data_IF_571093868723
#
_entry.id   IF_571093868723
#
_cell.length_a   1.000
_cell.length_b   1.000
_cell.length_c   1.000
_cell.angle_alpha   90.00
_cell.angle_beta   90.00
_cell.angle_gamma   90.00
#
_symmetry.space_group_name_H-M   'P 1'
#
loop_
_entity.id
_entity.type
_entity.pdbx_description
1 polymer ?
#
# COMPACT_ATOMS: atom_id res chain seq x y z
N UNK A 1 -13.45 -2.84 30.33
CA UNK A 1 -12.55 -3.02 28.98
C UNK A 1 -12.59 -1.26 27.91
N UNK A 2 -13.67 -0.57 28.46
CA UNK A 2 -13.48 0.56 28.06
C UNK A 2 -12.61 1.82 28.13
N UNK A 3 -11.89 1.72 29.98
CA UNK A 3 -10.88 2.61 30.26
C UNK A 3 -9.94 2.24 29.42
N UNK A 4 -9.04 0.76 29.29
CA UNK A 4 -8.47 -0.07 29.06
C UNK A 4 -7.91 0.71 27.39
N UNK A 5 -9.24 0.14 26.53
CA UNK A 5 -9.01 0.94 25.23
C UNK A 5 -8.51 2.43 24.81
N UNK A 6 -9.49 3.06 25.58
CA UNK A 6 -8.96 4.40 25.79
C UNK A 6 -7.82 4.82 26.31
N UNK A 7 -7.20 4.13 26.93
CA UNK A 7 -6.37 4.69 27.63
C UNK A 7 -4.69 4.15 26.25
N UNK A 8 -5.14 3.10 25.65
CA UNK A 8 -4.18 2.22 24.57
C UNK A 8 -3.91 3.25 23.37
N UNK A 9 -5.25 3.66 23.17
CA UNK A 9 -5.36 5.01 21.91
C UNK A 9 -4.96 5.93 22.01
N UNK A 10 -4.26 6.80 23.44
CA UNK A 10 -3.73 7.77 24.02
C UNK A 10 -2.61 7.42 24.28
N UNK A 11 -1.64 6.29 24.21
CA UNK A 11 -0.61 5.85 23.93
C UNK A 11 -0.40 5.46 22.71
N UNK A 12 -0.99 5.15 21.92
CA UNK A 12 -0.84 5.13 20.16
C UNK A 12 -0.78 6.89 19.69
N UNK A 13 -1.74 7.33 19.87
CA UNK A 13 -1.80 8.82 19.24
C UNK A 13 -0.98 9.68 19.37
N UNK A 14 -0.24 9.85 20.72
CA UNK A 14 0.63 11.09 21.02
C UNK A 14 1.69 10.42 20.04
N UNK A 15 2.58 9.33 19.90
CA UNK A 15 3.81 8.78 19.19
C UNK A 15 3.40 9.01 17.87
N UNK A 16 2.31 8.85 17.35
CA UNK A 16 2.14 8.78 16.04
C UNK A 16 2.15 10.01 15.48
N UNK A 17 1.69 10.87 16.40
CA UNK A 17 1.47 12.40 16.01
C UNK A 17 3.09 12.79 15.84
N UNK A 18 3.74 12.87 17.03
CA UNK A 18 5.09 13.34 17.27
C UNK A 18 5.76 13.09 16.36
N UNK A 19 5.90 11.65 15.66
CA UNK A 19 6.71 10.62 14.65
C UNK A 19 6.17 11.53 13.49
N UNK A 20 5.02 11.78 13.25
CA UNK A 20 4.44 12.51 11.92
C UNK A 20 4.97 13.30 12.06
N UNK A 21 4.73 14.79 12.87
CA UNK A 21 5.24 16.03 12.50
C UNK A 21 7.04 16.24 12.28
N UNK A 22 7.81 14.96 12.76
CA UNK A 22 9.31 15.05 12.59
C UNK A 22 9.74 14.78 11.80
N UNK A 23 9.22 13.42 11.42
CA UNK A 23 8.87 13.28 9.20
C UNK A 23 9.06 14.30 8.88
N UNK A 24 7.39 14.75 8.48
CA UNK A 24 7.70 16.05 7.93
C UNK A 24 9.11 16.99 7.81
N UNK A 25 9.62 17.24 9.37
CA UNK A 25 10.84 17.98 9.42
C UNK A 25 11.68 17.29 8.26
N UNK A 26 12.04 16.33 8.40
CA UNK A 26 13.00 15.08 8.12
C UNK A 26 12.56 15.33 6.03
N UNK A 27 11.33 15.52 5.91
CA UNK A 27 11.06 15.53 4.62
C UNK A 27 11.52 17.00 3.68
N UNK A 28 11.31 18.06 4.80
CA UNK A 28 11.52 18.99 4.20
C UNK A 28 13.13 19.56 4.12
N UNK A 29 13.83 19.09 5.07
CA UNK A 29 14.96 18.46 5.10
C UNK A 29 15.70 18.36 4.09
N UNK A 30 15.08 16.99 4.11
CA UNK A 30 15.37 16.22 2.80
C UNK A 30 15.61 16.69 1.53
N UNK A 31 14.50 17.77 1.03
CA UNK A 31 14.19 18.37 -0.01
C UNK A 31 15.61 19.51 0.09
N UNK A 32 15.68 19.99 0.84
CA UNK A 32 16.32 21.33 0.89
C UNK A 32 17.84 20.22 0.56
N UNK A 33 18.51 19.82 1.41
CA UNK A 33 19.48 19.16 1.29
C UNK A 33 19.81 18.18 -0.46
N UNK A 34 19.02 17.87 -0.99
CA UNK A 34 19.02 17.37 -1.84
C UNK A 34 18.73 18.07 -3.37
N UNK A 35 18.04 19.04 -2.82
CA UNK A 35 18.32 20.18 -4.23
C UNK A 35 19.88 21.22 -4.29
N UNK A 36 20.72 21.50 -2.98
CA UNK A 36 22.16 21.10 -2.88
C UNK A 36 23.00 20.23 -3.23
N UNK A 37 22.74 18.82 -3.03
CA UNK A 37 23.55 17.79 -3.70
C UNK A 37 23.16 17.57 -5.21
N UNK A 38 22.24 17.68 -5.93
CA UNK A 38 21.92 17.17 -6.92
C UNK A 38 22.47 17.87 -7.84
N UNK A 39 23.14 19.58 -8.06
CA UNK A 39 23.93 20.19 -9.02
C UNK A 39 25.42 19.49 -8.84
N UNK A 40 25.59 19.30 -7.41
CA UNK A 40 27.26 18.84 -7.51
C UNK A 40 27.03 17.45 -7.85
N UNK A 41 26.12 16.37 -7.72
CA UNK A 41 26.05 14.96 -8.13
C UNK A 41 26.11 14.93 -9.61
N UNK A 42 25.42 15.86 -10.00
CA UNK A 42 25.11 15.58 -11.63
C UNK A 42 26.25 16.49 -12.49
N UNK A 43 27.19 17.40 -12.16
CA UNK A 43 28.12 17.57 -12.51
C UNK A 43 29.86 16.53 -11.81
N UNK A 44 29.63 15.63 -11.34
CA UNK A 44 30.19 14.91 -10.94
C UNK A 44 31.69 15.53 -9.67
N UNK A 45 31.31 16.75 -9.07
CA UNK A 45 31.83 17.12 -8.22
C UNK A 45 32.54 16.70 -7.19
N UNK A 46 33.39 16.66 -5.97
CA UNK A 46 33.92 15.81 -5.02
C UNK A 46 32.90 16.15 -4.02
N UNK A 47 32.38 15.07 -3.26
CA UNK A 47 31.71 15.12 -2.06
C UNK A 47 32.11 15.29 -0.97
N UNK A 48 31.84 16.10 -0.10
CA UNK A 48 32.56 16.49 1.07
C UNK A 48 31.75 15.36 2.22
N UNK A 49 32.90 15.01 3.21
CA UNK A 49 32.23 14.37 4.34
C UNK A 49 31.13 14.95 5.24
N UNK A 50 31.01 16.46 4.87
CA UNK A 50 29.67 16.96 5.16
C UNK A 50 28.22 16.92 4.39
N UNK A 51 28.21 16.15 2.63
CA UNK A 51 27.56 15.88 2.45
C UNK A 51 27.18 14.45 2.67
N UNK A 52 28.17 13.79 2.87
CA UNK A 52 27.61 12.14 2.95
C UNK A 52 27.09 11.85 4.45
N UNK A 53 27.45 12.71 5.28
CA UNK A 53 26.95 13.30 6.34
C UNK A 53 25.55 13.73 6.72
N UNK A 54 24.97 14.73 5.86
CA UNK A 54 23.74 15.24 5.51
C UNK A 54 22.84 14.47 4.86
N UNK A 55 23.41 13.45 4.00
CA UNK A 55 22.42 12.35 3.50
C UNK A 55 22.43 10.89 4.49
N UNK A 56 23.38 10.45 5.61
CA UNK A 56 23.03 10.19 6.76
C UNK A 56 22.09 10.51 7.38
N UNK A 57 21.97 11.73 7.77
CA UNK A 57 20.74 12.46 8.09
C UNK A 57 19.26 11.98 8.11
N UNK A 58 18.93 11.81 6.41
CA UNK A 58 17.73 11.86 5.16
C UNK A 58 17.33 10.18 6.06
N UNK A 59 18.32 8.94 6.02
CA UNK A 59 18.45 7.84 6.57
C UNK A 59 17.73 7.64 7.66
N UNK A 60 18.03 8.43 8.92
CA UNK A 60 17.34 8.56 10.04
C UNK A 60 16.03 8.82 10.30
N UNK A 61 15.87 9.97 9.08
CA UNK A 61 14.53 10.39 8.56
C UNK A 61 13.84 9.61 8.37
N UNK A 62 14.25 8.58 7.28
CA UNK A 62 13.30 7.58 7.09
C UNK A 62 12.98 6.13 8.06
N UNK A 63 13.44 6.49 9.40
CA UNK A 63 13.44 5.47 10.39
C UNK A 63 12.57 6.15 11.33
N UNK A 64 12.33 7.08 11.41
CA UNK A 64 11.25 7.91 11.74
C UNK A 64 10.06 7.90 11.49
N UNK A 65 10.18 8.05 10.08
CA UNK A 65 8.97 8.11 9.13
C UNK A 65 8.54 6.19 9.16
N UNK A 66 9.13 5.60 8.87
CA UNK A 66 8.69 4.05 9.10
C UNK A 66 7.95 3.46 10.77
N UNK A 67 8.55 4.32 11.55
CA UNK A 67 7.84 3.93 13.04
C UNK A 67 6.11 4.89 12.68
N UNK A 68 6.63 5.83 12.14
CA UNK A 68 4.78 6.52 11.97
C UNK A 68 3.97 5.90 11.25
N UNK A 69 4.71 5.39 10.44
CA UNK A 69 3.82 4.31 9.07
C UNK A 69 3.30 3.18 10.00
N UNK A 70 4.13 2.39 10.41
CA UNK A 70 3.64 1.45 11.37
C UNK A 70 2.47 1.37 12.65
N UNK A 71 2.78 2.31 13.16
CA UNK A 71 2.04 3.32 14.14
C UNK A 71 0.68 3.60 14.13
N UNK A 72 1.03 4.01 12.67
CA UNK A 72 -0.53 4.34 12.05
C UNK A 72 -1.33 3.52 11.29
N UNK A 73 -0.37 2.58 10.67
CA UNK A 73 -1.50 0.99 10.65
C UNK A 73 -1.64 0.10 11.65
N UNK A 74 -1.30 0.52 12.66
CA UNK A 74 -1.41 -0.22 13.53
C UNK A 74 -2.58 0.50 14.62
N UNK A 75 -2.70 1.86 14.23
CA UNK A 75 -3.81 2.49 15.35
C UNK A 75 -5.04 2.27 14.09
N UNK A 76 -5.18 2.68 13.12
CA UNK A 76 -5.98 2.18 11.63
C UNK A 76 -6.60 0.97 11.89
N UNK A 77 -5.73 -0.14 11.87
CA UNK A 77 -6.57 -1.37 12.05
C UNK A 77 -7.51 -1.81 13.10
N UNK A 78 -6.71 -1.58 14.53
CA UNK A 78 -7.30 -1.29 15.71
C UNK A 78 -8.59 -0.74 15.56
N UNK A 79 -8.38 0.66 15.00
CA UNK A 79 -9.59 1.29 14.57
C UNK A 79 -10.68 0.75 13.89
N UNK A 80 -10.83 0.67 12.66
CA UNK A 80 -11.17 -0.70 11.86
C UNK A 80 -11.83 -1.51 12.49
N UNK A 81 -11.10 -2.54 13.19
CA UNK A 81 -11.70 -3.47 14.17
C UNK A 81 -12.63 -3.67 15.10
N UNK A 82 -12.34 -2.55 15.41
CA UNK A 82 -14.01 -1.94 16.36
C UNK A 82 -14.66 -0.96 15.97
N UNK A 83 -15.21 -0.58 14.79
CA UNK A 83 -16.31 0.89 14.02
C UNK A 83 -17.06 0.39 13.84
N UNK A 84 -18.33 1.00 14.30
CA UNK A 84 -19.88 0.38 13.65
C UNK A 84 -19.72 0.27 12.57
N UNK A 85 -18.79 1.15 12.00
CA UNK A 85 -18.81 1.20 10.34
C UNK A 85 -17.66 1.60 9.40
N UNK A 86 -17.10 1.22 9.01
CA UNK A 86 -15.88 1.14 7.45
C UNK A 86 -16.33 2.45 7.00
N UNK A 87 -15.56 3.90 6.94
CA UNK A 87 -15.66 5.13 6.20
C UNK A 87 -14.79 4.69 5.01
N UNK A 88 -15.30 5.00 4.15
CA UNK A 88 -14.13 5.74 3.19
C UNK A 88 -12.50 6.68 3.27
N UNK A 89 -12.70 7.50 4.42
CA UNK A 89 -11.88 8.27 4.71
C UNK A 89 -10.74 7.52 5.66
N UNK A 90 -11.48 6.03 6.63
CA UNK A 90 -10.45 4.64 7.35
C UNK A 90 -9.75 4.29 6.18
N UNK A 91 -10.73 3.69 5.40
CA UNK A 91 -9.79 2.99 4.20
C UNK A 91 -9.10 3.86 3.44
N UNK A 92 -8.85 5.05 2.49
CA UNK A 92 -8.22 5.91 2.05
C UNK A 92 -6.88 6.20 3.43
N UNK A 93 -7.06 6.27 4.39
CA UNK A 93 -5.76 6.76 5.35
C UNK A 93 -5.31 5.44 5.66
N UNK A 94 -6.15 4.04 5.53
CA UNK A 94 -5.06 3.02 5.48
C UNK A 94 -4.59 2.78 4.68
N UNK A 95 -4.88 3.28 2.92
CA UNK A 95 -4.05 2.67 1.89
C UNK A 95 -2.93 3.87 1.98
N UNK A 96 -3.19 5.16 2.29
CA UNK A 96 -2.40 5.92 2.42
C UNK A 96 -0.68 6.04 3.46
N UNK A 97 -0.96 5.16 4.57
CA UNK A 97 -0.36 4.47 5.61
C UNK A 97 0.50 3.60 5.09
N UNK A 98 -0.34 2.23 4.31
CA UNK A 98 0.51 1.19 3.54
C UNK A 98 1.25 2.16 2.27
N UNK A 99 0.76 3.18 1.66
CA UNK A 99 1.91 3.81 0.83
C UNK A 99 2.66 4.76 1.22
N UNK A 100 2.71 4.79 1.88
CA UNK A 100 4.09 5.56 2.92
C UNK A 100 5.07 4.72 3.25
N UNK A 101 4.25 3.44 3.73
CA UNK A 101 5.43 2.91 4.25
C UNK A 101 6.31 2.19 2.79
N UNK A 102 5.46 1.97 1.86
CA UNK A 102 5.83 1.56 0.33
C UNK A 102 7.00 2.76 -0.03
N UNK A 103 6.94 3.50 -0.26
CA UNK A 103 7.29 5.14 -0.56
C UNK A 103 9.14 4.90 0.04
N UNK A 104 8.63 4.17 1.31
CA UNK A 104 10.33 4.16 2.05
C UNK A 104 11.50 3.43 1.50
N UNK A 105 10.90 2.67 0.64
CA UNK A 105 11.50 2.02 -0.34
C UNK A 105 12.09 1.97 -1.46
N UNK A 106 10.80 2.71 -2.31
CA UNK A 106 11.36 3.73 -3.44
C UNK A 106 12.18 4.67 -3.23
N UNK A 107 12.05 5.56 -2.08
CA UNK A 107 13.13 6.95 -1.93
C UNK A 107 14.66 6.02 -1.73
N UNK A 108 15.10 5.02 -0.58
CA UNK A 108 16.15 4.43 -0.72
C UNK A 108 16.60 3.77 -2.29
N UNK A 109 15.92 3.17 -2.72
CA UNK A 109 16.28 2.33 -4.05
C UNK A 109 16.65 3.79 -5.05
N UNK A 110 16.18 4.55 -5.00
CA UNK A 110 16.46 5.56 -5.99
C UNK A 110 17.78 6.67 -5.04
N UNK A 111 18.10 6.46 -4.25
CA UNK A 111 19.33 6.96 -3.52
C UNK A 111 20.23 6.44 -3.97
N UNK A 112 20.01 4.77 -3.95
CA UNK A 112 21.57 3.06 -4.03
C UNK A 112 21.76 4.11 -5.53
N UNK A 113 20.44 3.92 -6.32
CA UNK A 113 21.02 4.26 -7.97
C UNK A 113 21.74 5.23 -8.16
N UNK A 114 21.34 6.85 -7.79
CA UNK A 114 21.54 7.95 -7.83
C UNK A 114 23.30 7.83 -7.25
N UNK A 115 23.57 6.94 -6.35
CA UNK A 115 24.62 6.59 -5.86
C UNK A 115 25.78 6.35 -6.63
N UNK A 116 25.33 5.01 -7.06
CA UNK A 116 26.26 4.32 -8.07
C UNK A 116 26.39 4.88 -9.22
N UNK A 117 25.32 5.68 -9.67
CA UNK A 117 25.77 6.04 -10.76
C UNK A 117 26.67 7.48 -10.87
N UNK A 118 26.85 7.71 -9.84
CA UNK A 118 27.65 8.84 -9.41
C UNK A 118 29.26 8.53 -9.38
N UNK A 119 29.18 7.28 -8.54
CA UNK A 119 30.55 6.32 -8.25
C UNK A 119 30.99 6.64 -10.05
N UNK A 120 30.42 5.84 -10.57
CA UNK A 120 30.17 5.29 -12.14
C UNK A 120 30.44 6.73 -13.13
N UNK A 121 30.68 7.86 -12.89
CA UNK A 121 30.09 8.94 -13.65
C UNK A 121 29.65 8.62 -14.91
N UNK A 122 27.88 8.44 -14.28
CA UNK A 122 26.89 8.24 -15.54
C UNK A 122 25.88 8.76 -15.20
N UNK A 123 25.17 9.38 -15.69
CA UNK A 123 23.98 10.55 -15.93
C UNK A 123 23.08 10.07 -15.24
N UNK A 124 22.18 10.72 -14.27
CA UNK A 124 21.24 10.57 -13.01
C UNK A 124 20.01 11.06 -13.36
N UNK A 125 19.23 10.08 -14.35
CA UNK A 125 17.55 10.77 -14.46
C UNK A 125 17.00 10.49 -13.67
N UNK A 126 17.13 9.33 -12.46
CA UNK A 126 16.45 9.24 -11.61
C UNK A 126 16.00 10.29 -10.00
N UNK A 127 17.45 11.76 -10.65
CA UNK A 127 16.66 12.35 -9.44
C UNK A 127 15.07 12.96 -9.77
N UNK A 128 14.65 12.88 -11.26
CA UNK A 128 13.22 13.21 -11.52
C UNK A 128 12.21 12.28 -10.76
N UNK A 129 12.30 11.31 -10.23
CA UNK A 129 11.72 10.03 -9.73
C UNK A 129 11.75 10.72 -7.85
N UNK A 130 12.91 11.26 -7.51
CA UNK A 130 13.30 10.94 -6.12
C UNK A 130 12.40 12.42 -5.40
N UNK A 131 12.29 13.17 -6.05
CA UNK A 131 11.22 15.04 -5.42
C UNK A 131 9.87 14.30 -5.47
N UNK A 132 9.20 13.78 -7.06
CA UNK A 132 7.49 13.35 -6.68
C UNK A 132 7.81 12.31 -5.42
N UNK A 133 8.73 11.23 -5.26
CA UNK A 133 8.35 10.34 -4.03
C UNK A 133 8.30 11.11 -2.33
N UNK A 134 9.13 12.13 -2.48
CA UNK A 134 9.69 12.90 -1.62
C UNK A 134 8.08 13.52 -1.13
N UNK A 135 7.26 14.56 -2.25
CA UNK A 135 6.09 15.47 -1.58
C UNK A 135 5.23 14.21 -1.81
N UNK A 136 5.10 12.91 -2.18
CA UNK A 136 4.27 12.12 -2.23
C UNK A 136 4.11 11.40 -0.46
N UNK A 137 5.49 11.34 -0.18
CA UNK A 137 6.09 10.97 1.49
C UNK A 137 5.50 12.07 2.43
N UNK A 138 5.41 13.63 1.76
CA UNK A 138 5.41 14.86 2.88
C UNK A 138 3.20 14.41 2.58
N UNK A 139 2.69 14.66 1.54
CA UNK A 139 1.95 14.43 1.59
C UNK A 139 0.76 13.29 2.32
N UNK A 140 1.43 11.82 2.51
CA UNK A 140 0.78 11.12 3.31
C UNK A 140 0.84 11.39 4.29
N UNK A 141 2.36 11.78 5.11
CA UNK A 141 2.31 12.20 6.27
C UNK A 141 1.36 13.45 7.21
N UNK A 142 1.18 14.38 6.55
CA UNK A 142 0.52 15.59 6.47
C UNK A 142 -1.26 14.62 6.47
N UNK A 143 -1.10 13.83 5.33
CA UNK A 143 -2.89 13.47 5.63
C UNK A 143 -3.07 12.35 6.68
N UNK A 144 -2.20 11.87 6.83
CA UNK A 144 -1.93 10.64 8.03
C UNK A 144 -1.79 11.73 9.16
N UNK A 145 -1.09 12.71 10.05
CA UNK A 145 -1.36 13.44 11.12
C UNK A 145 -2.92 14.29 11.32
N UNK A 146 -3.11 14.99 9.82
CA UNK A 146 -4.02 15.47 9.98
C UNK A 146 -5.37 14.22 10.96
N UNK A 147 -5.52 13.44 10.08
CA UNK A 147 -6.39 12.04 10.50
C UNK A 147 -6.28 11.45 11.93
N UNK A 148 -4.91 10.99 12.58
CA UNK A 148 -4.79 11.61 13.90
C UNK A 148 -5.38 12.41 14.52
N UNK A 149 -5.38 13.43 14.23
CA UNK A 149 -5.40 14.50 15.35
C UNK A 149 -6.75 15.51 15.25
N UNK A 150 -7.57 15.12 13.80
CA UNK A 150 -8.75 15.00 14.16
C UNK A 150 -10.00 14.13 14.70
N UNK A 151 -9.13 13.12 15.39
CA UNK A 151 -9.80 12.05 15.96
C UNK A 151 -10.47 11.69 15.97
N UNK A 152 -10.60 10.11 14.58
CA UNK A 152 -11.42 9.54 14.40
C UNK A 152 -12.13 8.97 15.74
N UNK A 153 -13.04 9.46 16.51
CA UNK A 153 -13.82 9.03 17.30
C UNK A 153 -14.21 7.34 17.45
N UNK A 154 -13.15 6.98 18.65
CA UNK A 154 -13.03 5.75 18.29
C UNK A 154 -14.54 5.41 19.71
N UNK A 155 -15.76 5.63 19.43
CA UNK A 155 -16.94 5.18 20.29
C UNK A 155 -18.24 4.80 19.28
N UNK A 156 -18.31 3.90 19.55
CA UNK A 156 -19.92 3.34 19.46
C UNK A 156 -19.92 1.65 19.66
N UNK A 157 -20.02 0.77 20.08
CA UNK A 157 -19.98 -0.47 20.53
C UNK A 157 -21.37 -1.06 20.27
N UNK A 158 -21.43 -1.75 18.95
CA UNK A 158 -22.43 -2.87 18.99
C UNK A 158 -21.29 -3.57 19.28
N UNK A 159 -22.51 -5.43 19.02
CA UNK A 159 -22.11 -6.86 19.94
C UNK A 159 -20.82 -7.29 18.70
N UNK A 160 -20.41 -7.77 19.63
CA UNK A 160 -19.00 -9.09 19.17
C UNK A 160 -19.61 -9.84 17.43
N UNK A 161 -20.38 -9.16 16.85
CA UNK A 161 -21.18 -9.94 15.51
C UNK A 161 -20.68 -9.02 14.49
N UNK A 162 -20.34 -7.41 14.90
CA UNK A 162 -19.96 -6.32 13.83
C UNK A 162 -18.24 -6.81 13.44
N UNK A 163 -17.49 -7.48 14.54
CA UNK A 163 -16.07 -7.44 14.49
C UNK A 163 -15.63 -7.81 14.06
N UNK A 164 -16.02 -9.51 13.12
CA UNK A 164 -15.59 -10.47 12.07
C UNK A 164 -16.03 -9.46 10.87
N UNK A 165 -17.08 -8.70 10.90
CA UNK A 165 -18.01 -8.02 9.76
C UNK A 165 -16.78 -7.13 8.59
N UNK A 166 -16.31 -6.72 10.15
CA UNK A 166 -15.35 -5.13 9.18
C UNK A 166 -14.50 -5.75 9.11
N UNK A 167 -13.37 -6.93 9.50
CA UNK A 167 -12.29 -7.34 9.37
C UNK A 167 -12.34 -7.72 8.04
N UNK A 168 -13.32 -8.68 7.75
CA UNK A 168 -13.79 -9.43 6.48
C UNK A 168 -14.16 -8.44 4.98
N UNK A 169 -14.65 -7.32 5.47
CA UNK A 169 -14.84 -6.00 4.83
C UNK A 169 -13.74 -5.47 4.55
N UNK A 170 -11.90 -5.11 5.42
CA UNK A 170 -11.49 -4.49 4.85
C UNK A 170 -10.43 -5.51 4.22
N UNK A 171 -10.33 -6.96 4.33
CA UNK A 171 -9.33 -7.90 3.44
C UNK A 171 -10.29 -7.53 1.88
N UNK A 172 -11.67 -7.16 2.01
CA UNK A 172 -11.90 -7.22 0.25
C UNK A 172 -12.00 -5.41 -0.32
N UNK A 173 -11.56 -4.30 0.81
CA UNK A 173 -11.18 -3.56 0.28
C UNK A 173 -10.38 -3.16 -0.35
N UNK A 174 -8.90 -3.77 0.79
CA UNK A 174 -7.89 -3.70 0.30
C UNK A 174 -7.29 -4.45 -0.52
N UNK A 175 -8.03 -6.10 -0.94
CA UNK A 175 -7.93 -6.74 -1.86
C UNK A 175 -8.06 -6.14 -3.34
N UNK A 176 -9.62 -5.26 -3.08
CA UNK A 176 -10.06 -4.46 -4.31
C UNK A 176 -8.88 -3.55 -5.04
N UNK A 177 -8.57 -2.81 -3.58
CA UNK A 177 -7.45 -1.46 -4.08
C UNK A 177 -6.07 -1.96 -4.52
N UNK A 178 -5.52 -3.39 -3.77
CA UNK A 178 -4.47 -3.70 -4.75
C UNK A 178 -4.25 -4.39 -6.01
N UNK A 179 -5.87 -5.36 -6.13
CA UNK A 179 -6.12 -5.72 -7.03
C UNK A 179 -6.02 -4.98 -8.59
N UNK A 180 -6.85 -4.00 -8.27
CA UNK A 180 -7.56 -2.89 -9.21
C UNK A 180 -5.77 -2.12 -9.84
N UNK A 181 -5.17 -2.14 -8.97
CA UNK A 181 -3.89 -1.19 -9.00
C UNK A 181 -2.63 -2.10 -9.89
N UNK A 182 -2.83 -3.29 -9.39
CA UNK A 182 -2.25 -4.37 -10.28
C UNK A 182 -2.58 -4.46 -11.88
N UNK A 183 -3.80 -4.93 -11.98
CA UNK A 183 -4.62 -5.04 -12.97
C UNK A 183 -3.52 -3.62 -14.02
N UNK A 184 -4.04 -2.32 -13.82
CA UNK A 184 -3.49 -1.33 -14.08
C UNK A 184 -2.57 -0.98 -14.54
N UNK A 185 -1.49 -1.62 -13.45
CA UNK A 185 -0.72 -1.38 -13.93
C UNK A 185 0.12 -2.46 -14.85
N UNK A 186 -0.09 -3.67 -14.73
CA UNK A 186 0.49 -4.83 -15.35
C UNK A 186 0.01 -4.82 -16.83
N UNK A 187 -1.35 -4.04 -17.28
CA UNK A 187 -1.86 -3.38 -18.81
C UNK A 187 -1.28 -2.59 -19.00
N UNK A 188 -0.66 -1.80 -18.86
CA UNK A 188 0.61 -0.97 -19.48
C UNK A 188 1.82 -1.44 -20.04
N UNK A 189 1.93 -2.69 -19.30
CA UNK A 189 3.29 -3.82 -20.35
C UNK A 189 2.65 -3.98 -21.90
N UNK A 190 1.61 -3.93 -22.33
CA UNK A 190 1.04 -3.90 -23.55
C UNK A 190 1.16 -2.56 -24.19
N UNK A 191 1.36 -1.66 -23.64
CA UNK A 191 1.35 -0.17 -24.27
C UNK A 191 2.92 0.15 -24.34
N UNK A 192 3.73 -0.42 -23.29
CA UNK A 192 5.29 -0.03 -23.09
C UNK A 192 6.17 -1.34 -22.84
N UNK A 193 5.31 -2.13 -23.95
CA UNK A 193 6.20 -3.62 -23.89
C UNK A 193 7.92 -3.39 -24.20
N UNK A 194 8.61 -2.93 -25.04
CA UNK A 194 9.67 -2.79 -25.01
C UNK A 194 10.84 -2.12 -23.70
N UNK A 195 10.23 -1.50 -23.07
CA UNK A 195 10.84 -1.17 -21.49
C UNK A 195 10.52 -2.07 -20.70
N UNK A 196 9.36 -3.11 -20.73
CA UNK A 196 8.95 -4.00 -19.34
C UNK A 196 10.06 -5.52 -19.68
N UNK A 197 10.28 -5.45 -18.41
CA UNK A 197 11.54 -6.00 -17.66
C UNK A 197 10.46 -7.33 -16.92
N UNK A 198 10.84 -8.64 -17.56
CA UNK A 198 9.89 -9.74 -16.63
C UNK A 198 10.51 -9.46 -15.12
N UNK A 199 11.53 -9.98 -14.63
CA UNK A 199 11.94 -9.47 -13.28
C UNK A 199 11.16 -7.87 -12.05
N UNK A 200 11.54 -7.52 -13.09
CA UNK A 200 10.72 -6.53 -12.22
C UNK A 200 9.31 -5.79 -12.24
N UNK A 201 8.83 -6.13 -13.46
CA UNK A 201 8.00 -5.43 -13.50
C UNK A 201 6.70 -7.09 -13.52
N UNK A 202 6.75 -7.87 -13.81
CA UNK A 202 6.03 -8.92 -13.57
C UNK A 202 5.98 -9.95 -12.43
N UNK A 203 7.02 -9.73 -11.53
CA UNK A 203 7.56 -10.41 -10.36
C UNK A 203 7.51 -10.10 -9.27
N UNK A 204 8.68 -8.89 -9.11
CA UNK A 204 8.68 -7.57 -7.88
C UNK A 204 7.78 -6.64 -7.65
N UNK A 205 7.28 -6.01 -8.65
CA UNK A 205 6.56 -4.91 -8.36
C UNK A 205 5.27 -5.54 -8.02
N UNK A 206 4.48 -6.92 -8.56
CA UNK A 206 3.19 -7.56 -7.92
C UNK A 206 3.73 -7.49 -6.90
N UNK A 207 4.01 -8.76 -6.34
CA UNK A 207 4.13 -9.16 -5.04
C UNK A 207 4.63 -7.88 -4.45
N UNK A 208 5.36 -6.40 -4.60
CA UNK A 208 5.17 -5.39 -3.77
C UNK A 208 3.69 -4.77 -3.56
N UNK A 209 3.07 -5.36 -4.41
CA UNK A 209 1.68 -4.81 -4.61
C UNK A 209 0.55 -5.67 -3.75
N UNK A 210 1.26 -6.98 -3.96
CA UNK A 210 0.27 -8.08 -3.06
C UNK A 210 0.60 -7.36 -1.56
N UNK A 211 1.73 -6.89 -0.85
CA UNK A 211 2.18 -7.29 0.22
C UNK A 211 1.44 -6.55 1.19
N UNK A 212 0.22 -5.45 1.27
CA UNK A 212 -0.68 -4.91 1.68
C UNK A 212 -2.12 -5.77 1.71
N UNK A 213 -2.62 -6.28 0.85
CA UNK A 213 -3.21 -7.42 1.18
C UNK A 213 -2.89 -8.76 1.53
N UNK A 214 -1.84 -9.29 1.51
CA UNK A 214 -1.47 -9.98 2.28
C UNK A 214 -1.40 -9.97 3.70
N UNK A 215 -0.76 -8.65 4.18
CA UNK A 215 -0.60 -8.53 5.63
C UNK A 215 -2.22 -8.28 6.32
N UNK A 216 -3.19 -8.16 5.80
CA UNK A 216 -4.76 -7.70 6.24
C UNK A 216 -5.36 -9.11 6.32
N UNK A 217 -4.98 -9.91 5.14
CA UNK A 217 -5.49 -11.13 5.05
C UNK A 217 -4.59 -12.33 5.86
N UNK A 218 -3.69 -12.09 6.74
CA UNK A 218 -2.98 -12.89 7.88
C UNK A 218 -3.42 -12.03 8.85
N UNK A 219 -3.71 -11.03 9.00
CA UNK A 219 -4.37 -10.44 10.19
C UNK A 219 -5.47 -10.99 10.66
N UNK A 220 -6.64 -10.89 9.33
CA UNK A 220 -7.35 -11.56 9.61
C UNK A 220 -7.91 -12.90 9.54
N UNK A 221 -6.83 -14.03 9.15
CA UNK A 221 -6.41 -15.15 9.54
C UNK A 221 -6.09 -15.40 10.90
N UNK A 222 -5.08 -14.53 11.59
CA UNK A 222 -5.08 -14.43 13.27
C UNK A 222 -5.93 -14.17 13.97
N UNK A 223 -7.18 -13.25 13.31
CA UNK A 223 -8.01 -12.72 14.26
C UNK A 223 -8.98 -14.06 14.25
N UNK A 224 -9.33 -14.77 13.05
CA UNK A 224 -10.26 -16.23 13.22
C UNK A 224 -9.44 -17.09 14.00
N UNK A 225 -8.63 -17.44 13.96
CA UNK A 225 -7.74 -18.67 14.78
C UNK A 225 -8.05 -18.36 16.14
N UNK A 226 -8.48 -17.50 16.48
CA UNK A 226 -8.44 -16.93 17.86
C UNK A 226 -9.73 -16.54 18.51
N UNK A 227 -10.65 -16.92 17.25
CA UNK A 227 -12.46 -16.84 17.93
C UNK A 227 -12.92 -18.39 18.85
N UNK A 228 -13.75 -18.05 19.53
CA UNK A 228 -14.12 -19.31 20.48
C UNK A 228 -15.18 -19.92 19.63
N UNK A 229 -16.02 -19.66 18.30
CA UNK A 229 -16.95 -19.64 17.38
C UNK A 229 -15.72 -20.70 16.51
N UNK A 230 -16.28 -21.75 16.15
CA UNK A 230 -16.18 -22.80 15.16
C UNK A 230 -16.19 -22.85 13.86
N UNK A 231 -17.52 -21.85 13.46
CA UNK A 231 -17.95 -21.49 12.38
C UNK A 231 -17.32 -20.16 11.69
N UNK A 232 -16.18 -20.48 10.45
CA UNK A 232 -15.98 -20.11 9.83
C UNK A 232 -16.14 -18.47 9.46
N UNK A 233 -17.84 -18.80 8.62
CA UNK A 233 -18.48 -17.87 7.81
C UNK A 233 -20.07 -17.89 8.36
N UNK A 234 -20.65 -17.10 8.26
CA UNK A 234 -22.11 -16.87 8.41
C UNK A 234 -22.79 -17.41 7.37
N UNK A 235 -24.11 -17.98 7.07
CA UNK A 235 -24.75 -18.14 6.23
C UNK A 235 -25.33 -16.95 4.53
N UNK A 236 -25.01 -16.21 5.41
CA UNK A 236 -25.31 -14.79 4.26
C UNK A 236 -23.83 -14.47 3.85
N UNK A 237 -22.83 -15.30 4.67
CA UNK A 237 -21.68 -14.62 4.21
C UNK A 237 -20.97 -15.19 2.98
N UNK A 238 -21.57 -16.85 3.48
CA UNK A 238 -21.02 -18.03 2.71
C UNK A 238 -21.71 -18.14 1.11
N UNK A 239 -23.19 -17.26 1.56
CA UNK A 239 -23.67 -17.15 -0.12
C UNK A 239 -23.43 -15.80 -0.42
N UNK A 240 -22.75 -15.28 -0.19
CA UNK A 240 -22.13 -13.64 -0.67
C UNK A 240 -20.82 -14.04 -1.43
N UNK A 241 -20.23 -14.69 -0.60
CA UNK A 241 -18.65 -15.40 -1.20
C UNK A 241 -19.07 -16.39 -2.33
N UNK A 242 -20.52 -17.22 -2.72
CA UNK A 242 -20.60 -18.16 -3.65
C UNK A 242 -21.20 -17.09 -4.60
N UNK A 243 -21.90 -16.35 -4.54
CA UNK A 243 -22.17 -15.42 -5.79
C UNK A 243 -21.15 -14.39 -6.60
N UNK A 244 -20.10 -14.31 -5.13
CA UNK A 244 -18.68 -13.51 -5.97
C UNK A 244 -18.00 -13.81 -6.37
N UNK A 245 -17.42 -15.68 -6.25
CA UNK A 245 -17.15 -16.73 -6.80
C UNK A 245 -17.37 -16.97 -7.94
N UNK A 246 -18.69 -16.94 -8.47
CA UNK A 246 -19.74 -17.17 -9.86
C UNK A 246 -19.14 -16.26 -10.46
N UNK A 247 -20.04 -14.62 -10.01
CA UNK A 247 -19.56 -13.56 -10.95
C UNK A 247 -18.31 -13.22 -11.04
N UNK A 248 -17.03 -13.58 -10.72
CA UNK A 248 -15.57 -13.58 -10.66
C UNK A 248 -15.18 -14.47 -11.68
N UNK A 249 -15.67 -15.83 -11.69
CA UNK A 249 -15.45 -16.81 -12.07
C UNK A 249 -15.66 -16.26 -13.99
N UNK A 250 -16.94 -16.00 -14.17
CA UNK A 250 -17.66 -15.12 -15.48
C UNK A 250 -16.93 -14.30 -16.12
N UNK A 251 -16.49 -13.04 -15.21
CA UNK A 251 -15.74 -11.87 -15.81
C UNK A 251 -14.50 -12.03 -15.77
N UNK A 252 -13.50 -12.97 -15.39
CA UNK A 252 -12.34 -13.76 -15.23
C UNK A 252 -12.48 -14.34 -17.04
N UNK A 253 -13.25 -15.74 -16.80
CA UNK A 253 -13.32 -15.92 -18.05
C UNK A 253 -13.26 -15.09 -19.18
N UNK A 254 -14.23 -14.19 -19.38
CA UNK A 254 -14.66 -13.26 -20.29
C UNK A 254 -13.53 -12.22 -20.62
N UNK A 255 -12.80 -11.81 -19.63
CA UNK A 255 -11.49 -10.91 -19.83
C UNK A 255 -10.19 -11.64 -20.41
N UNK A 256 -9.72 -13.16 -19.73
CA UNK A 256 -8.67 -14.04 -20.29
C UNK A 256 -9.21 -14.47 -21.74
N UNK A 257 -10.80 -14.78 -22.59
CA UNK A 257 -10.47 -15.09 -23.49
C UNK A 257 -10.54 -14.23 -24.43
N UNK A 258 -10.94 -12.85 -24.38
CA UNK A 258 -10.87 -11.41 -25.10
C UNK A 258 -9.21 -10.94 -24.96
N UNK A 259 -8.37 -11.16 -23.83
CA UNK A 259 -7.17 -10.76 -24.12
C UNK A 259 -6.02 -11.84 -24.87
N UNK A 260 -6.59 -13.20 -24.62
CA UNK A 260 -6.38 -14.50 -25.72
C UNK A 260 -6.77 -13.91 -26.95
N UNK A 261 -8.01 -13.78 -27.28
CA UNK A 261 -8.57 -13.14 -29.26
C UNK A 261 -7.27 -12.58 -29.21
N UNK A 262 -7.59 -11.05 -28.92
CA UNK A 262 -6.81 -9.85 -29.06
C UNK A 262 -5.23 -10.13 -29.42
N UNK A 263 -5.20 -11.31 -28.92
CA UNK A 263 -2.77 -11.16 -28.72
C UNK A 263 -3.13 -12.62 -29.57
N UNK A 264 -4.18 -13.45 -30.09
CA UNK A 264 -3.89 -14.74 -30.79
C UNK A 264 -2.63 -14.87 -31.93
N UNK A 265 -1.98 -13.79 -32.26
CA UNK A 265 -1.09 -13.58 -33.77
C UNK A 265 0.31 -13.22 -32.89
N UNK A 266 0.22 -12.37 -31.64
CA UNK A 266 1.14 -12.32 -30.29
C UNK A 266 1.80 -12.69 -29.26
N UNK A 267 1.32 -14.00 -29.10
CA UNK A 267 1.71 -14.53 -28.14
C UNK A 267 2.79 -14.91 -27.34
N UNK A 268 3.94 -14.47 -28.31
CA UNK A 268 5.24 -14.80 -27.71
C UNK A 268 5.71 -13.31 -27.03
N UNK A 269 5.25 -12.27 -27.18
CA UNK A 269 5.53 -10.90 -26.54
C UNK A 269 5.05 -10.91 -25.03
N UNK A 270 4.59 -9.86 -25.07
CA UNK A 270 4.72 -9.54 -23.29
C UNK A 270 3.31 -10.32 -22.75
N UNK A 271 2.22 -11.13 -23.74
CA UNK A 271 1.27 -11.58 -22.99
C UNK A 271 2.34 -13.09 -22.00
N UNK A 272 2.90 -13.81 -22.96
CA UNK A 272 3.44 -14.42 -22.24
C UNK A 272 3.86 -14.50 -20.50
N UNK A 273 3.80 -13.40 -20.38
CA UNK A 273 4.96 -12.51 -19.01
C UNK A 273 3.93 -11.71 -18.21
N UNK A 274 3.08 -11.46 -18.79
CA UNK A 274 1.54 -10.72 -17.94
C UNK A 274 0.71 -11.70 -17.77
N UNK A 275 0.52 -12.79 -18.18
CA UNK A 275 -0.53 -14.01 -18.35
C UNK A 275 -1.25 -14.20 -16.55
N UNK A 276 -0.45 -14.55 -16.12
CA UNK A 276 -0.55 -15.09 -14.36
C UNK A 276 -0.79 -13.90 -13.84
N UNK A 277 0.41 -12.79 -13.96
CA UNK A 277 0.16 -11.75 -12.98
C UNK A 277 -1.40 -10.81 -13.09
N UNK A 278 -2.00 -10.66 -14.50
CA UNK A 278 -2.95 -10.65 -14.82
C UNK A 278 -4.61 -11.33 -14.06
N UNK A 279 -4.25 -12.55 -14.47
CA UNK A 279 -4.95 -13.29 -13.74
C UNK A 279 -5.67 -13.35 -12.43
N UNK A 280 -4.37 -13.09 -11.93
CA UNK A 280 -4.04 -12.96 -10.26
C UNK A 280 -4.86 -11.84 -9.79
N UNK A 281 -4.15 -10.78 -10.59
CA UNK A 281 -4.73 -9.43 -9.85
C UNK A 281 -6.71 -8.84 -10.50
N UNK A 282 -6.62 -9.49 -11.24
CA UNK A 282 -8.21 -9.64 -12.37
C UNK A 282 -9.23 -10.32 -10.95
N UNK A 283 -8.83 -11.71 -10.77
CA UNK A 283 -9.48 -12.62 -9.91
C UNK A 283 -9.34 -11.62 -8.32
N UNK A 284 -8.47 -11.40 -7.82
CA UNK A 284 -7.97 -10.65 -6.44
C UNK A 284 -9.19 -9.69 -6.78
N UNK A 285 -9.45 -8.62 -7.87
CA UNK A 285 -10.36 -7.19 -7.82
C UNK A 285 -11.53 -7.55 -7.87
N UNK A 286 -12.06 -8.90 -8.95
CA UNK A 286 -13.33 -8.64 -9.17
C UNK A 286 -14.13 -9.58 -8.11
N UNK A 287 -13.36 -10.57 -7.20
CA UNK A 287 -13.64 -10.96 -6.02
C UNK A 287 -14.09 -10.60 -4.89
N UNK A 288 -13.27 -9.41 -4.77
CA UNK A 288 -13.11 -8.17 -3.80
C UNK A 288 -14.01 -7.72 -3.71
N UNK A 289 -14.56 -6.64 -4.97
CA UNK A 289 -15.29 -5.87 -5.70
C UNK A 289 -16.86 -6.54 -5.13
N UNK A 290 -17.35 -7.90 -5.88
CA UNK A 290 -18.33 -8.67 -5.48
C UNK A 290 -18.81 -8.53 -4.30
N UNK A 291 -17.57 -9.15 -3.42
CA UNK A 291 -18.23 -9.52 -2.11
C UNK A 291 -18.19 -8.06 -1.54
N UNK A 292 -17.91 -6.59 -1.47
CA UNK A 292 -17.88 -5.59 -0.98
C UNK A 292 -19.45 -5.15 -1.76
N UNK A 293 -19.88 -5.93 -2.90
CA UNK A 293 -21.36 -5.22 -3.68
C UNK A 293 -22.42 -5.84 -2.84
N UNK A 294 -22.16 -7.55 -2.49
CA UNK A 294 -22.98 -8.23 -1.65
C UNK A 294 -23.08 -7.77 -0.50
N UNK A 295 -22.37 -7.41 0.36
CA UNK A 295 -22.43 -7.16 1.98
C UNK A 295 -22.86 -5.90 2.06
N UNK A 296 -22.64 -4.78 0.96
CA UNK A 296 -23.41 -3.67 1.33
C UNK A 296 -25.31 -3.91 1.03
N UNK A 297 -25.25 -4.78 0.20
CA UNK A 297 -26.98 -4.87 -0.61
C UNK A 297 -27.37 -5.68 0.83
N UNK A 298 -27.57 -5.96 1.95
CA UNK A 298 -28.64 -6.52 2.62
C UNK A 298 -27.77 -6.19 4.25
#
# INVERSE_FOLDING_TARGET
MEKTLKNIDAWLKIPAVVTGILSIGFFVFDLIILLQLQPKMVHFDSLSERDFQLVNYSGYGLIVFLLFCLLSIYRLLRFLKYAERITFLSIVSLAAAIAGFLLIFSFIGLLDDIGDQYEQKLSQPEWNWLYPVIVLQIAVAVWLVCMHYLDMNLVRQEKQITLDGNIFLLVHYTGSLCGFLGVVFLLTGFRFASAWNLLIHSTIVPIILLIPYILILVYWLICKLQEKSRTWFDEKQLQDIGKSAILTLIIHFLIMTGLFILNYNNLAGAVRLLWLPIDLFLCLTSFSVWNLIFYTKG
#
